data_IF_521090664999
#
_entry.id   IF_521090664999
#
_cell.length_a   1.000
_cell.length_b   1.000
_cell.length_c   1.000
_cell.angle_alpha   90.00
_cell.angle_beta   90.00
_cell.angle_gamma   90.00
#
_symmetry.space_group_name_H-M   'P 1'
#
loop_
_entity.id
_entity.type
_entity.pdbx_description
1 polymer ?
#
# COMPACT_ATOMS: atom_id res chain seq x y z
N UNK A 1 -5.90 4.11 -6.43
CA UNK A 1 -5.80 5.75 -6.62
C UNK A 1 -4.74 5.94 -6.21
N UNK A 2 -4.04 6.64 -6.84
CA UNK A 2 -2.59 7.50 -6.31
C UNK A 2 -3.38 9.18 -6.36
N UNK A 3 -2.58 9.70 -5.39
CA UNK A 3 -3.20 10.83 -4.79
C UNK A 3 -1.91 11.99 -4.22
N UNK A 4 -1.64 12.88 -5.50
CA UNK A 4 -0.75 13.75 -5.07
C UNK A 4 -1.03 14.34 -3.01
N UNK A 5 0.31 14.51 -2.68
CA UNK A 5 0.10 15.15 -1.31
C UNK A 5 0.78 16.49 -1.84
N UNK A 6 1.48 16.74 -2.53
CA UNK A 6 1.90 18.34 -2.10
C UNK A 6 1.43 18.85 -3.67
N UNK A 7 -0.30 18.80 -4.28
CA UNK A 7 -0.73 19.16 -5.08
C UNK A 7 -2.15 18.97 -5.45
N UNK A 8 -3.08 18.90 -6.66
CA UNK A 8 -4.35 19.13 -6.29
C UNK A 8 -4.70 17.94 -7.46
N UNK A 9 -3.90 16.61 -7.28
CA UNK A 9 -4.27 16.03 -8.63
C UNK A 9 -4.78 14.36 -8.30
N UNK A 10 -5.92 13.23 -8.46
CA UNK A 10 -5.90 12.29 -8.19
C UNK A 10 -5.82 11.27 -9.69
N UNK A 11 -5.64 10.23 -9.69
CA UNK A 11 -5.60 9.53 -10.85
C UNK A 11 -6.25 7.45 -10.60
N UNK A 12 -6.65 7.22 -11.08
CA UNK A 12 -6.95 6.00 -11.22
C UNK A 12 -6.13 5.39 -11.60
N UNK A 13 -4.92 4.36 -10.85
CA UNK A 13 -3.60 3.94 -11.31
C UNK A 13 -4.29 2.08 -11.62
N UNK A 14 -5.02 1.45 -10.73
CA UNK A 14 -5.23 0.05 -11.42
C UNK A 14 -7.08 -0.08 -11.18
N UNK A 15 -7.47 -0.72 -11.50
CA UNK A 15 -9.11 -0.95 -11.09
C UNK A 15 -9.04 -2.94 -12.47
N UNK A 16 -9.58 -3.81 -11.40
CA UNK A 16 -9.77 -5.07 -11.67
C UNK A 16 -10.72 -5.49 -11.24
N UNK A 17 -11.69 -6.35 -12.61
CA UNK A 17 -12.62 -6.83 -12.24
C UNK A 17 -12.72 -8.12 -11.96
N UNK A 18 -12.58 -8.16 -10.74
CA UNK A 18 -12.58 -9.49 -9.93
C UNK A 18 -13.39 -9.74 -8.82
N UNK A 19 -14.03 -11.08 -9.03
CA UNK A 19 -15.31 -11.42 -8.01
C UNK A 19 -14.69 -11.41 -6.46
N UNK A 20 -13.41 -11.68 -5.75
CA UNK A 20 -12.77 -11.23 -4.48
C UNK A 20 -11.22 -11.85 -4.56
N UNK A 21 -10.42 -11.68 -3.80
CA UNK A 21 -9.17 -12.02 -3.64
C UNK A 21 -8.70 -12.14 -1.93
N UNK A 22 -7.56 -12.82 -1.90
CA UNK A 22 -7.04 -13.10 -0.82
C UNK A 22 -6.17 -11.74 -0.24
N UNK A 23 -6.31 -11.33 1.08
CA UNK A 23 -4.42 -10.55 1.16
C UNK A 23 -3.45 -10.51 0.68
N UNK A 24 -3.25 -12.02 0.31
CA UNK A 24 -2.01 -11.94 -0.01
C UNK A 24 -2.07 -11.66 -1.88
N UNK A 25 -3.10 -11.87 -2.67
CA UNK A 25 -2.74 -11.55 -3.67
C UNK A 25 -3.23 -10.08 -4.14
N UNK A 26 -4.08 -9.28 -2.59
CA UNK A 26 -4.30 -8.00 -2.51
C UNK A 26 -2.39 -7.19 -2.54
N UNK A 27 -1.94 -7.66 -1.38
CA UNK A 27 -0.73 -7.48 -1.04
C UNK A 27 0.07 -7.65 -2.25
N UNK A 28 0.30 -8.84 -3.47
CA UNK A 28 0.96 -8.45 -4.79
C UNK A 28 0.79 -7.37 -5.56
N UNK A 29 -0.52 -7.25 -5.65
CA UNK A 29 -0.73 -6.28 -6.70
C UNK A 29 -0.23 -4.82 -6.14
N UNK A 30 -0.60 -4.87 -4.73
CA UNK A 30 0.33 -3.50 -4.03
C UNK A 30 1.40 -3.54 -4.42
N UNK A 31 2.18 -4.30 -4.33
CA UNK A 31 3.57 -4.32 -4.21
C UNK A 31 3.84 -4.28 -5.77
N UNK A 32 3.26 -4.86 -6.73
CA UNK A 32 3.40 -4.16 -8.23
C UNK A 32 2.92 -2.96 -8.89
N UNK A 33 2.07 -2.20 -8.26
CA UNK A 33 1.91 -0.89 -8.25
C UNK A 33 2.52 0.00 -7.82
N UNK A 34 3.39 -0.21 -6.63
CA UNK A 34 4.27 0.23 -5.89
C UNK A 34 5.60 0.55 -6.64
N UNK A 35 5.90 -1.26 -7.26
CA UNK A 35 7.50 -0.84 -8.08
C UNK A 35 7.32 -0.30 -9.59
N UNK A 36 5.85 -0.49 -10.17
CA UNK A 36 5.86 0.33 -11.46
C UNK A 36 5.74 2.08 -11.30
N UNK A 37 5.54 2.47 -10.05
CA UNK A 37 5.26 4.04 -9.53
C UNK A 37 6.80 4.25 -9.28
N UNK A 38 7.57 3.06 -8.39
CA UNK A 38 8.71 3.42 -8.17
C UNK A 38 9.85 3.59 -9.27
N UNK A 39 9.56 3.03 -10.67
CA UNK A 39 10.38 2.51 -11.84
C UNK A 39 10.08 3.94 -12.48
N UNK A 40 9.00 4.61 -12.55
CA UNK A 40 8.74 6.05 -12.94
C UNK A 40 8.79 7.13 -12.25
N UNK A 41 9.62 6.59 -11.28
CA UNK A 41 10.20 8.07 -10.03
C UNK A 41 9.38 8.45 -9.37
N UNK A 42 8.09 7.78 -9.17
CA UNK A 42 6.84 8.77 -8.32
C UNK A 42 6.80 8.11 -6.74
N UNK A 43 7.88 8.98 -5.90
CA UNK A 43 7.68 8.59 -4.45
C UNK A 43 6.17 8.34 -3.72
N UNK A 44 5.52 6.97 -3.58
CA UNK A 44 4.70 6.72 -2.36
C UNK A 44 4.86 6.86 -1.26
N UNK A 45 4.56 7.75 -0.25
CA UNK A 45 5.07 7.57 1.06
C UNK A 45 4.08 6.93 1.72
N UNK A 46 2.91 6.54 1.57
CA UNK A 46 2.04 6.06 2.41
C UNK A 46 0.90 5.17 1.41
N UNK A 47 0.24 4.49 2.10
CA UNK A 47 -0.65 3.48 1.36
C UNK A 47 -2.26 3.67 2.80
N UNK A 48 -3.05 3.83 2.14
CA UNK A 48 -4.31 3.85 2.38
C UNK A 48 -5.44 2.87 2.26
N UNK A 49 -5.91 2.24 3.25
CA UNK A 49 -6.65 1.27 3.15
C UNK A 49 -7.81 1.67 4.16
N UNK A 50 -9.46 1.04 3.85
CA UNK A 50 -10.76 0.98 4.95
C UNK A 50 -10.20 0.10 5.87
N UNK A 51 -10.58 -0.21 6.95
CA UNK A 51 -11.04 -0.91 8.04
C UNK A 51 -11.18 -2.64 8.00
N UNK A 52 -11.79 -3.62 6.84
CA UNK A 52 -12.11 -5.07 7.34
C UNK A 52 -10.92 -5.22 7.45
N UNK A 53 -11.24 -6.51 8.26
CA UNK A 53 -10.27 -7.72 8.38
C UNK A 53 -9.32 -8.20 7.11
N UNK A 54 -9.58 -8.50 5.90
CA UNK A 54 -8.48 -8.53 5.10
C UNK A 54 -8.13 -7.88 4.72
N UNK A 55 -7.95 -6.55 4.63
CA UNK A 55 -6.51 -5.64 4.48
C UNK A 55 -5.85 -5.74 5.57
N UNK A 56 -5.92 -6.13 6.88
CA UNK A 56 -5.32 -6.76 7.85
C UNK A 56 -4.26 -7.35 7.28
N UNK A 57 -4.57 -8.35 6.91
CA UNK A 57 -3.90 -9.75 5.82
C UNK A 57 -3.05 -9.22 5.03
N UNK A 58 -3.61 -8.07 4.18
CA UNK A 58 -2.89 -7.65 2.96
C UNK A 58 -1.58 -7.11 3.59
N UNK A 59 -1.71 -6.15 4.40
CA UNK A 59 -0.81 -5.25 5.41
C UNK A 59 0.04 -6.59 5.76
N UNK A 60 -0.55 -7.37 6.98
CA UNK A 60 0.82 -8.65 7.30
C UNK A 60 1.30 -8.39 6.21
N UNK A 61 1.25 -9.37 4.50
CA UNK A 61 1.52 -9.87 3.90
C UNK A 61 2.73 -9.15 3.33
N UNK A 62 2.73 -7.35 3.29
CA UNK A 62 3.24 -6.67 3.32
C UNK A 62 4.68 -6.35 3.81
N UNK A 63 4.72 -6.63 4.97
CA UNK A 63 5.59 -6.77 6.00
C UNK A 63 5.41 -5.97 7.27
N UNK A 64 3.74 -4.93 7.06
CA UNK A 64 3.59 -4.33 8.32
C UNK A 64 2.54 -5.22 9.59
N UNK A 65 3.66 -4.59 10.33
CA UNK A 65 2.33 -5.25 11.99
C UNK A 65 1.36 -4.43 12.36
N UNK A 66 0.19 -4.62 12.71
CA UNK A 66 -1.04 -4.26 13.50
C UNK A 66 -1.15 -4.53 14.19
N UNK A 67 -0.32 -5.14 14.98
CA UNK A 67 -0.77 -5.98 16.50
C UNK A 67 -0.66 -4.53 17.51
N UNK A 68 -1.28 -4.11 18.48
CA UNK A 68 -1.32 -2.95 19.29
C UNK A 68 -0.01 -3.44 20.27
N UNK A 69 0.14 -4.37 20.31
CA UNK A 69 1.09 -4.76 21.33
C UNK A 69 2.76 -4.40 20.57
N UNK A 70 3.08 -4.35 19.17
CA UNK A 70 4.05 -4.21 18.66
C UNK A 70 3.59 -3.29 17.32
N UNK A 71 3.54 -2.19 17.45
CA UNK A 71 2.44 -2.19 16.18
C UNK A 71 3.59 -1.25 15.19
N UNK A 72 4.11 -2.01 14.13
CA UNK A 72 4.92 -1.21 13.00
C UNK A 72 3.96 -1.22 11.86
N UNK A 73 3.59 -0.01 11.51
CA UNK A 73 2.57 0.24 10.05
C UNK A 73 3.29 0.50 9.15
N UNK A 74 4.85 0.54 9.23
CA UNK A 74 6.08 0.15 8.23
C UNK A 74 6.31 -1.14 7.31
N UNK A 75 6.40 -0.57 6.21
CA UNK A 75 7.06 -1.64 5.48
C UNK A 75 8.08 -1.64 4.48
N UNK A 76 8.81 -2.48 3.80
CA UNK A 76 10.18 -2.05 3.10
C UNK A 76 9.32 -1.77 1.42
N UNK A 77 9.96 -0.54 0.93
CA UNK A 77 9.41 -0.34 -0.47
C UNK A 77 9.97 -1.49 -1.64
N UNK A 78 9.37 -1.65 -2.34
CA UNK A 78 9.44 -3.59 -3.37
C UNK A 78 10.40 -3.33 -4.50
N UNK A 79 11.07 -1.40 -5.03
CA UNK A 79 11.72 -1.09 -5.53
C UNK A 79 13.20 -1.30 -5.16
N UNK A 80 14.27 -1.92 -5.75
CA UNK A 80 15.68 -1.57 -4.86
C UNK A 80 16.13 -0.38 -4.27
N UNK A 81 16.20 0.26 -5.30
CA UNK A 81 16.81 1.78 -5.28
C UNK A 81 16.30 2.72 -4.02
N UNK A 82 14.89 2.09 -4.21
CA UNK A 82 14.12 3.51 -3.19
C UNK A 82 13.99 2.56 -1.74
N UNK A 83 15.26 3.06 -0.63
CA UNK A 83 14.78 2.96 0.52
C UNK A 83 13.98 3.65 1.65
N UNK A 84 12.76 4.73 0.94
CA UNK A 84 12.10 5.06 1.33
C UNK A 84 10.65 4.12 2.49
N UNK A 85 10.93 4.24 3.82
CA UNK A 85 9.69 3.54 4.68
C UNK A 85 8.25 4.15 3.95
N UNK A 86 7.42 2.93 3.28
CA UNK A 86 5.94 3.72 3.39
C UNK A 86 5.29 3.74 4.02
N UNK A 87 4.76 4.74 4.94
CA UNK A 87 4.42 4.93 6.57
C UNK A 87 2.90 4.34 5.92
N UNK A 88 2.18 3.29 6.72
CA UNK A 88 0.74 2.96 6.42
C UNK A 88 0.34 4.28 6.92
N UNK A 89 -0.86 4.96 6.30
CA UNK A 89 -1.72 5.86 7.18
C UNK A 89 -3.17 5.19 7.57
N UNK A 90 -3.48 4.59 8.37
CA UNK A 90 -4.71 3.98 8.68
C UNK A 90 -5.66 4.69 8.76
N UNK A 91 -6.49 5.44 7.92
CA UNK A 91 -7.55 5.57 8.21
C UNK A 91 -9.29 4.93 8.99
N UNK A 92 -9.87 5.32 10.04
CA UNK A 92 -10.48 4.93 10.47
C UNK A 92 -12.05 5.92 10.15
N UNK A 93 -12.70 4.93 9.22
CA UNK A 93 -14.23 5.47 8.91
C UNK A 93 -15.09 5.32 10.32
#
# INVERSE_FOLDING_TARGET
MVVCVNGSWKVPFGFFFIHGMTGKEKANLVRECLHQLGQMGIKVISLTCDGPSYHFAMLSDLGASMDPENLDPSFPHPHPDIKSLSSLMYVTC
#
